data_IF_776937876685
#
_entry.id   IF_776937876685
#
_cell.length_a   1.000
_cell.length_b   1.000
_cell.length_c   1.000
_cell.angle_alpha   90.00
_cell.angle_beta   90.00
_cell.angle_gamma   90.00
#
_symmetry.space_group_name_H-M   'P 1'
#
loop_
_entity.id
_entity.type
_entity.pdbx_description
1 polymer ?
#
# COMPACT_ATOMS: atom_id res chain seq x y z
N UNK A 1 -6.90 15.87 -7.61
CA UNK A 1 -7.97 16.78 -7.07
C UNK A 1 -8.85 17.58 -7.83
N UNK A 2 -8.74 17.48 -9.30
CA UNK A 2 -9.81 18.17 -10.66
C UNK A 2 -11.24 17.99 -9.91
N UNK A 3 -11.63 17.13 -9.30
CA UNK A 3 -13.54 16.93 -8.69
C UNK A 3 -13.54 17.30 -8.04
N UNK A 4 -12.59 18.07 -7.01
CA UNK A 4 -12.72 19.17 -6.00
C UNK A 4 -13.52 17.81 -4.71
N UNK A 5 -13.12 16.85 -4.23
CA UNK A 5 -14.16 15.45 -4.10
C UNK A 5 -12.74 16.16 -2.70
N UNK A 6 -12.04 16.77 -2.78
CA UNK A 6 -11.27 17.06 -1.45
C UNK A 6 -10.83 18.17 -1.05
N UNK A 7 -10.75 19.13 -0.09
CA UNK A 7 -10.28 19.92 -0.09
C UNK A 7 -9.18 20.13 1.04
N UNK A 8 -8.15 19.88 1.33
CA UNK A 8 -6.90 19.67 2.45
C UNK A 8 -6.69 21.40 2.52
N UNK A 9 -6.50 21.98 3.93
CA UNK A 9 -5.89 22.84 4.31
C UNK A 9 -4.44 22.84 4.18
N UNK A 10 -3.79 21.71 4.25
CA UNK A 10 -2.44 21.29 4.06
C UNK A 10 -1.64 19.90 3.78
N UNK A 11 -1.24 19.78 2.78
CA UNK A 11 -0.47 19.02 1.88
C UNK A 11 0.80 18.74 2.36
N UNK A 12 0.97 17.34 3.04
CA UNK A 12 2.35 16.71 3.73
C UNK A 12 2.79 16.16 2.58
N UNK A 13 3.78 16.19 1.90
CA UNK A 13 4.95 15.56 1.27
C UNK A 13 5.66 14.56 1.56
N UNK A 14 5.49 13.30 1.86
CA UNK A 14 6.62 12.91 1.88
C UNK A 14 7.61 12.01 1.43
N UNK A 15 7.44 12.03 0.19
CA UNK A 15 8.32 11.84 -0.72
C UNK A 15 10.03 11.74 -0.73
N UNK A 16 9.73 12.50 0.92
CA UNK A 16 11.70 12.91 0.70
C UNK A 16 12.06 12.46 2.08
N UNK A 17 10.91 11.30 2.86
CA UNK A 17 11.41 10.61 3.92
C UNK A 17 12.38 8.99 3.58
N UNK A 18 13.20 9.46 4.17
CA UNK A 18 14.50 7.81 4.19
C UNK A 18 14.05 6.94 4.61
N UNK A 19 14.16 5.90 4.42
CA UNK A 19 13.60 4.37 5.15
C UNK A 19 12.61 4.12 5.12
N UNK A 20 11.30 4.45 4.25
CA UNK A 20 10.41 3.89 3.49
C UNK A 20 10.21 3.48 2.13
N UNK A 21 11.27 3.32 1.39
CA UNK A 21 11.14 3.13 -0.22
C UNK A 21 11.94 1.89 -0.65
N UNK A 22 12.09 0.63 0.57
CA UNK A 22 12.88 -0.35 0.66
C UNK A 22 11.62 -1.59 0.43
N UNK A 23 12.01 -2.80 -0.56
CA UNK A 23 10.79 -4.02 -0.12
C UNK A 23 12.26 -4.69 0.23
N UNK A 24 11.83 -5.58 1.27
CA UNK A 24 12.64 -6.57 2.25
C UNK A 24 11.82 -7.99 1.52
N UNK A 25 12.40 -8.98 1.28
CA UNK A 25 11.80 -10.70 1.56
C UNK A 25 12.23 -10.61 3.24
N UNK A 26 11.44 -10.92 3.83
CA UNK A 26 11.00 -11.91 4.95
C UNK A 26 10.77 -13.43 4.87
N UNK A 27 11.08 -14.67 5.97
CA UNK A 27 10.95 -15.83 5.46
C UNK A 27 9.44 -16.32 5.44
N UNK A 28 8.45 -15.49 5.53
CA UNK A 28 7.03 -16.22 5.38
C UNK A 28 6.34 -14.90 4.66
N UNK A 29 7.03 -13.83 4.17
CA UNK A 29 6.46 -12.40 3.76
C UNK A 29 6.78 -11.51 3.00
N UNK A 30 6.48 -10.28 2.26
CA UNK A 30 7.65 -9.52 1.72
C UNK A 30 7.15 -7.97 2.90
N UNK A 31 7.87 -7.42 3.10
CA UNK A 31 7.66 -6.13 4.18
C UNK A 31 8.11 -5.02 2.46
N UNK A 32 6.75 -4.61 2.18
CA UNK A 32 7.00 -3.08 1.09
C UNK A 32 7.18 -1.80 1.82
N UNK A 33 7.50 -1.20 1.70
CA UNK A 33 7.93 0.80 2.21
C UNK A 33 6.79 0.93 1.98
N UNK A 34 6.43 1.76 2.60
CA UNK A 34 5.04 3.20 2.05
C UNK A 34 5.54 3.93 0.58
N UNK A 35 6.94 4.36 0.54
CA UNK A 35 7.12 5.22 -0.84
C UNK A 35 7.50 4.24 -2.00
N UNK A 36 7.33 3.04 -1.69
CA UNK A 36 7.91 2.15 -3.06
C UNK A 36 6.68 2.33 -3.86
N UNK A 37 7.22 2.52 -5.21
CA UNK A 37 6.41 2.94 -6.17
C UNK A 37 5.23 1.68 -6.68
N UNK A 38 4.35 1.90 -7.22
CA UNK A 38 3.62 0.52 -7.81
C UNK A 38 4.62 -0.16 -8.85
N UNK A 39 5.31 0.59 -9.82
CA UNK A 39 6.17 0.41 -11.50
C UNK A 39 7.60 -0.29 -10.19
N UNK A 40 7.95 0.01 -9.51
CA UNK A 40 9.05 -0.67 -8.78
C UNK A 40 8.71 -1.94 -8.69
N UNK A 41 7.94 -1.82 -7.60
CA UNK A 41 7.36 -3.00 -7.46
C UNK A 41 6.62 -4.21 -8.82
N UNK A 42 5.96 -3.87 -9.52
CA UNK A 42 5.58 -4.57 -10.31
C UNK A 42 6.93 -4.92 -11.19
N UNK A 43 8.10 -4.52 -11.49
CA UNK A 43 9.39 -5.16 -11.91
C UNK A 43 9.26 -6.46 -10.92
N UNK A 44 9.98 -5.88 -10.18
CA UNK A 44 10.38 -6.56 -8.72
C UNK A 44 9.87 -7.93 -8.37
N UNK A 45 8.22 -7.53 -8.48
CA UNK A 45 7.48 -8.88 -8.02
C UNK A 45 8.07 -10.04 -9.16
N UNK A 46 8.44 -10.11 -10.36
CA UNK A 46 8.56 -10.35 -11.63
C UNK A 46 9.61 -11.81 -10.94
N UNK A 47 10.52 -11.41 -10.03
CA UNK A 47 11.61 -12.19 -9.71
C UNK A 47 11.12 -13.24 -8.83
N UNK A 48 9.36 -13.73 -8.51
CA UNK A 48 8.59 -14.98 -7.45
C UNK A 48 7.74 -14.92 -7.11
N UNK A 49 6.80 -13.73 -7.72
CA UNK A 49 5.41 -13.13 -6.56
C UNK A 49 4.70 -13.10 -7.77
N UNK A 50 4.40 -14.12 -8.52
CA UNK A 50 3.74 -13.94 -9.73
C UNK A 50 2.27 -13.19 -9.67
N UNK A 51 1.39 -13.75 -8.74
CA UNK A 51 0.23 -12.57 -8.46
C UNK A 51 0.55 -11.55 -8.19
N UNK A 52 1.18 -11.17 -7.63
CA UNK A 52 1.70 -10.00 -6.97
C UNK A 52 1.92 -9.18 -8.50
N UNK A 53 3.22 -9.70 -9.53
CA UNK A 53 3.31 -9.17 -10.61
C UNK A 53 1.69 -8.93 -11.32
N UNK A 54 0.95 -10.06 -11.10
CA UNK A 54 -0.22 -9.85 -12.36
C UNK A 54 -1.24 -8.96 -11.93
N UNK A 55 -0.85 -8.68 -10.81
CA UNK A 55 -2.02 -7.59 -9.81
C UNK A 55 -2.20 -6.03 -10.14
N UNK A 56 -0.39 -6.24 -10.27
CA UNK A 56 -0.33 -4.85 -10.51
C UNK A 56 -0.08 -4.20 -12.12
N UNK A 57 -0.81 -5.31 -12.94
CA UNK A 57 -0.85 -5.03 -14.47
C UNK A 57 -1.85 -4.36 -14.57
N UNK A 58 -2.71 -4.74 -13.72
CA UNK A 58 -4.26 -4.24 -14.00
C UNK A 58 -4.29 -2.31 -13.11
N UNK A 59 -3.38 -2.65 -12.74
CA UNK A 59 -3.32 -1.19 -11.56
C UNK A 59 -2.58 0.33 -13.12
N UNK A 60 -4.28 0.89 -13.13
CA UNK A 60 -4.11 2.07 -14.04
C UNK A 60 -3.19 1.92 -15.32
N UNK A 61 -2.61 2.99 -15.68
CA UNK A 61 -1.85 3.44 -17.00
C UNK A 61 -0.44 3.32 -16.41
N UNK A 62 0.86 2.91 -16.96
CA UNK A 62 2.08 3.03 -16.93
C UNK A 62 2.26 4.46 -15.94
N UNK A 63 2.13 5.48 -16.38
CA UNK A 63 1.97 7.16 -15.72
C UNK A 63 1.47 6.78 -14.60
N UNK A 64 0.20 6.03 -14.24
CA UNK A 64 -0.36 6.16 -12.84
C UNK A 64 1.00 5.52 -12.16
N UNK A 65 1.23 4.40 -12.38
CA UNK A 65 2.16 3.40 -11.92
C UNK A 65 3.59 3.76 -11.57
N UNK A 66 3.95 4.86 -11.99
CA UNK A 66 5.72 5.62 -11.72
C UNK A 66 5.33 6.43 -10.38
N UNK A 67 4.06 6.77 -10.43
CA UNK A 67 4.30 7.94 -9.27
C UNK A 67 3.08 7.03 -7.63
N UNK A 68 2.27 6.50 -8.30
CA UNK A 68 1.38 6.15 -7.17
C UNK A 68 2.45 4.72 -6.43
N UNK A 69 2.01 4.47 -4.90
CA UNK A 69 2.72 3.81 -3.49
C UNK A 69 1.84 2.86 -3.53
N UNK A 70 1.89 1.68 -3.34
CA UNK A 70 1.40 0.65 -2.68
C UNK A 70 0.37 1.16 -1.33
N UNK A 71 1.49 1.52 -0.62
CA UNK A 71 0.78 2.08 0.78
C UNK A 71 -0.42 3.56 0.34
N UNK A 72 -0.24 4.48 -0.45
CA UNK A 72 -1.22 5.05 -0.96
C UNK A 72 -2.55 4.47 -1.73
N UNK A 73 -2.25 3.20 -2.33
CA UNK A 73 -3.65 2.63 -2.93
C UNK A 73 -4.52 2.70 -1.51
N UNK A 74 -3.64 1.84 -0.69
CA UNK A 74 -4.22 0.80 -0.08
C UNK A 74 -4.82 2.23 1.41
N UNK A 75 -4.18 2.96 1.28
CA UNK A 75 -4.61 3.85 2.43
C UNK A 75 -6.23 4.54 2.03
N UNK A 76 -5.94 5.01 0.71
CA UNK A 76 -7.34 5.66 -0.30
C UNK A 76 -8.30 4.50 0.09
N UNK A 77 -8.53 3.20 -0.24
CA UNK A 77 -9.46 2.09 0.07
C UNK A 77 -10.64 2.09 -0.68
N UNK A 78 -10.21 2.61 -2.17
CA UNK A 78 -11.05 2.79 -3.17
C UNK A 78 -11.55 1.16 -3.14
N UNK A 79 -12.71 0.34 -3.19
CA UNK A 79 -13.19 -0.36 -3.81
C UNK A 79 -12.86 -1.32 -5.18
N UNK A 80 -12.89 -0.24 -6.03
CA UNK A 80 -12.59 -0.46 -7.65
C UNK A 80 -11.15 -0.84 -7.39
N UNK A 81 -10.24 -0.42 -6.56
CA UNK A 81 -8.71 -0.81 -7.14
C UNK A 81 -7.89 -2.25 -6.61
N UNK A 82 -7.41 -2.40 -7.00
CA UNK A 82 -6.62 -3.94 -7.26
C UNK A 82 -5.95 -4.19 -5.97
N UNK A 83 -5.17 -3.11 -4.96
CA UNK A 83 -4.42 -3.26 -4.18
C UNK A 83 -5.25 -3.69 -3.24
N UNK A 84 -5.97 -2.71 -2.69
CA UNK A 84 -6.80 -3.53 -1.75
C UNK A 84 -7.59 -4.69 -1.82
N UNK A 85 -8.12 -5.96 -2.86
CA UNK A 85 -8.07 -6.54 -2.66
C UNK A 85 -6.98 -7.95 -3.05
N UNK A 86 -5.68 -7.77 -3.65
CA UNK A 86 -5.02 -8.06 -3.21
C UNK A 86 -4.22 -8.41 -1.72
N UNK A 87 -4.51 -6.99 -0.98
CA UNK A 87 -4.07 -7.79 0.42
C UNK A 87 -4.77 -8.19 1.24
N UNK A 88 -6.39 -8.09 0.80
CA UNK A 88 -7.56 -9.04 1.69
C UNK A 88 -7.11 -9.89 0.87
N UNK A 89 -6.94 -10.67 0.01
CA UNK A 89 -6.75 -12.18 -0.67
C UNK A 89 -5.54 -12.86 0.35
N UNK A 90 -4.56 -12.31 0.25
CA UNK A 90 -3.71 -12.31 0.72
C UNK A 90 -3.30 -12.71 2.21
N UNK A 91 -4.24 -12.12 2.91
CA UNK A 91 -4.87 -11.97 4.30
C UNK A 91 -3.24 -11.40 5.16
N UNK A 92 -3.04 -10.12 3.88
CA UNK A 92 -1.85 -9.19 4.68
C UNK A 92 -2.17 -8.24 5.23
N UNK A 93 -1.43 -7.31 5.55
CA UNK A 93 -1.57 -6.34 6.81
C UNK A 93 -0.19 -5.23 6.33
N UNK A 94 -0.90 -4.22 7.15
CA UNK A 94 0.27 -2.98 6.86
C UNK A 94 0.48 -2.66 8.45
N UNK A 95 1.56 -1.81 8.22
CA UNK A 95 2.11 -1.17 9.89
C UNK A 95 1.92 0.42 9.93
N UNK A 96 1.10 1.03 10.25
CA UNK A 96 0.31 2.15 10.92
C UNK A 96 1.38 2.72 12.07
N UNK A 97 1.90 4.01 11.67
CA UNK A 97 3.11 4.27 12.66
C UNK A 97 2.28 6.36 13.05
N UNK A 98 2.09 6.43 14.15
CA UNK A 98 2.07 7.96 14.28
C UNK A 98 3.06 8.11 15.87
N UNK A 99 2.77 9.31 16.34
CA UNK A 99 3.85 10.01 17.47
C UNK A 99 3.84 8.92 18.32
N UNK A 100 2.81 8.50 18.74
CA UNK A 100 2.51 7.40 19.89
C UNK A 100 3.15 6.22 19.78
N UNK A 101 3.09 5.37 18.51
CA UNK A 101 4.14 4.59 18.19
C UNK A 101 3.45 3.96 17.23
N UNK A 102 3.36 2.27 16.95
CA UNK A 102 3.22 2.06 15.78
C UNK A 102 2.16 0.94 16.23
N UNK A 103 1.67 0.20 15.01
CA UNK A 103 0.46 -1.53 15.55
C UNK A 103 0.69 -1.54 13.83
N UNK A 104 0.48 -3.04 13.91
CA UNK A 104 -0.09 -3.63 13.04
C UNK A 104 -1.63 -3.49 12.47
N UNK A 105 -2.39 -3.19 11.46
CA UNK A 105 -3.48 -3.50 11.21
C UNK A 105 -4.03 -4.51 10.17
N UNK A 106 -4.47 -5.68 9.86
CA UNK A 106 -5.35 -7.04 9.24
C UNK A 106 -5.66 -6.25 8.18
N UNK A 107 -5.44 -6.75 6.43
CA UNK A 107 -5.98 -6.45 5.16
C UNK A 107 -8.12 -6.55 6.16
N UNK A 108 -8.61 -7.41 6.86
CA UNK A 108 -9.44 -7.54 6.95
C UNK A 108 -10.42 -6.13 8.16
N UNK A 109 -9.00 -5.65 8.70
CA UNK A 109 -9.72 -4.86 9.98
C UNK A 109 -9.88 -3.13 9.03
N UNK A 110 -8.93 -3.46 8.25
CA UNK A 110 -8.05 -1.95 7.68
C UNK A 110 -9.19 -1.36 6.87
N UNK A 111 -10.12 -2.33 5.94
CA UNK A 111 -11.28 -1.51 5.28
C UNK A 111 -12.60 -1.48 6.15
N UNK A 112 -12.99 -0.41 6.28
CA UNK A 112 -13.98 -0.25 6.73
C UNK A 112 -15.09 -0.28 6.20
N UNK A 113 -15.26 0.72 4.77
CA UNK A 113 -16.32 1.53 4.37
C UNK A 113 -15.38 1.53 2.68
N UNK A 114 -16.51 2.04 1.55
CA UNK A 114 -15.86 2.83 0.37
C UNK A 114 -14.98 4.39 0.87
N UNK A 115 -13.73 4.13 0.29
CA UNK A 115 -12.77 5.16 0.43
C UNK A 115 -12.46 5.58 2.19
N UNK A 116 -12.71 4.54 3.36
CA UNK A 116 -12.76 4.57 4.64
C UNK A 116 -11.96 3.28 5.22
N UNK A 117 -10.40 4.15 5.89
CA UNK A 117 -10.44 2.54 6.64
C UNK A 117 -10.14 2.70 8.29
N UNK A 118 -9.43 2.23 8.74
CA UNK A 118 -9.30 2.21 10.46
C UNK A 118 -8.09 2.69 10.31
N UNK A 119 -7.49 3.56 10.18
CA UNK A 119 -6.23 4.35 10.04
C UNK A 119 -6.83 5.38 11.36
N UNK A 120 -5.92 6.12 12.18
CA UNK A 120 -6.27 7.12 12.92
C UNK A 120 -5.76 8.43 12.42
N UNK A 121 -6.38 9.58 12.63
CA UNK A 121 -5.78 10.87 11.56
C UNK A 121 -4.10 10.83 12.19
N UNK A 122 -4.25 10.88 12.91
CA UNK A 122 -2.30 10.79 13.22
C UNK A 122 -1.54 10.02 12.76
N UNK A 123 -1.66 8.81 12.10
CA UNK A 123 -1.35 7.53 11.44
C UNK A 123 -0.84 7.40 9.75
N UNK A 124 0.34 7.52 9.89
CA UNK A 124 0.45 7.04 8.38
C UNK A 124 0.91 5.12 8.04
N UNK A 125 0.54 4.75 7.04
CA UNK A 125 1.10 3.62 6.78
C UNK A 125 2.81 3.80 6.65
N UNK A 126 3.85 3.00 7.18
CA UNK A 126 5.26 2.81 6.88
C UNK A 126 5.46 1.54 5.90
N UNK A 127 4.64 0.50 6.32
CA UNK A 127 4.91 -0.80 5.52
C UNK A 127 3.75 -1.03 5.22
N UNK A 128 3.92 -2.00 4.10
CA UNK A 128 2.93 -2.80 3.91
C UNK A 128 3.50 -4.70 3.71
N UNK A 129 2.39 -5.68 4.51
CA UNK A 129 3.10 -6.47 4.57
C UNK A 129 2.56 -7.88 3.79
N UNK A 130 2.80 -8.32 2.57
CA UNK A 130 2.53 -9.60 2.20
C UNK A 130 2.93 -10.80 2.11
N UNK A 131 1.93 -11.52 3.01
CA UNK A 131 2.16 -13.10 3.35
C UNK A 131 2.35 -13.73 1.41
N UNK A 132 3.93 -14.91 1.90
CA UNK A 132 4.21 -15.04 0.67
C UNK A 132 3.43 -16.67 0.18
N UNK A 133 2.78 -16.79 -0.85
CA UNK A 133 1.74 -18.05 -1.08
C UNK A 133 2.71 -19.37 -0.96
N UNK A 134 2.63 -19.64 -0.01
CA UNK A 134 3.45 -21.47 -0.21
C UNK A 134 3.06 -22.28 -1.65
N UNK A 135 3.69 -22.52 -2.62
CA UNK A 135 3.07 -23.09 -3.22
C UNK A 135 3.77 -24.64 -3.29
#
# INVERSE_FOLDING_TARGET
LNFRLARPAVVVDINRMSGLGEIREEDRQIAVGALVRQRRLEVWAQQGFPLLADALRYVGHHAIRTRGTIAGSLAHADPAAELPALLVCLEGSVVARSPAGHREVRARELFVSHLTTSLRPDELITEVRLPRLQT
#
